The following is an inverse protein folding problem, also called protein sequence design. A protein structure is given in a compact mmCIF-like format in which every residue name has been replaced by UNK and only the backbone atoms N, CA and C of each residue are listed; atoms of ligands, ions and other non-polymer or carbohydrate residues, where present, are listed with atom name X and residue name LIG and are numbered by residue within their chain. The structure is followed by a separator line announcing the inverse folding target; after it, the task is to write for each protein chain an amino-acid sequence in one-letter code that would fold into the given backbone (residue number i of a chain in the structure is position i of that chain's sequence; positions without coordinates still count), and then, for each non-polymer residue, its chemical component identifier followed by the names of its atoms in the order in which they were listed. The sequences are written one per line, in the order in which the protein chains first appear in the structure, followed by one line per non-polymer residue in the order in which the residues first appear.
data_IF_090339323620
#
_entry.id   IF_090339323620
#
_cell.length_a   1.000
_cell.length_b   1.000
_cell.length_c   1.000
_cell.angle_alpha   90.00
_cell.angle_beta   90.00
_cell.angle_gamma   90.00
#
_symmetry.space_group_name_H-M   'P 1'
#
loop_
_entity.id
_entity.type
_entity.pdbx_description
1 polymer ?
#
# COMPACT_ATOMS: atom_id res chain seq x y z
N UNK A 1 -17.89 12.96 -5.59
CA UNK A 1 -16.44 12.67 -7.05
C UNK A 1 -16.89 11.09 -6.82
N UNK A 2 -16.38 10.68 -7.96
CA UNK A 2 -16.78 8.99 -8.04
C UNK A 2 -15.03 8.85 -7.61
N UNK A 3 -14.86 8.14 -6.52
CA UNK A 3 -13.93 7.74 -6.24
C UNK A 3 -12.86 6.85 -7.15
N UNK A 4 -11.44 7.39 -7.68
CA UNK A 4 -11.01 6.49 -8.19
C UNK A 4 -10.76 4.96 -8.26
N UNK A 5 -10.80 4.41 -6.80
CA UNK A 5 -10.74 3.29 -6.24
C UNK A 5 -11.91 2.41 -7.30
N UNK A 6 -13.65 2.99 -7.45
CA UNK A 6 -14.63 2.49 -8.49
C UNK A 6 -14.38 2.10 -9.57
N UNK A 7 -13.35 2.79 -10.18
CA UNK A 7 -12.78 2.52 -11.68
C UNK A 7 -11.39 1.41 -11.42
N UNK A 8 -10.71 1.37 -10.26
CA UNK A 8 -9.69 0.65 -10.32
C UNK A 8 -10.10 -0.91 -10.39
N UNK A 9 -11.30 -1.28 -9.11
CA UNK A 9 -11.41 -2.63 -8.97
C UNK A 9 -11.90 -2.99 -10.30
N UNK A 10 -13.16 -2.23 -10.86
CA UNK A 10 -13.36 -3.56 -11.83
C UNK A 10 -12.16 -3.28 -13.20
N UNK A 11 -11.56 -2.27 -13.69
CA UNK A 11 -10.43 -2.90 -14.21
C UNK A 11 -9.32 -3.90 -14.15
N UNK A 12 -8.75 -3.64 -12.93
CA UNK A 12 -8.28 -5.01 -12.09
C UNK A 12 -8.90 -6.24 -12.32
N UNK A 13 -10.15 -6.28 -12.25
CA UNK A 13 -10.97 -7.75 -11.96
C UNK A 13 -10.75 -7.72 -13.64
N UNK A 14 -11.13 -7.40 -14.74
CA UNK A 14 -11.10 -7.49 -15.95
C UNK A 14 -9.73 -7.67 -16.61
N UNK A 15 -8.69 -7.10 -15.76
CA UNK A 15 -7.40 -7.75 -16.17
C UNK A 15 -6.74 -8.97 -15.86
N UNK A 16 -7.47 -9.39 -14.90
CA UNK A 16 -7.18 -10.90 -14.28
C UNK A 16 -8.03 -11.93 -14.76
N UNK A 17 -9.16 -11.08 -15.77
CA UNK A 17 -10.01 -12.08 -16.77
C UNK A 17 -9.32 -12.15 -17.81
N UNK A 18 -8.85 -11.00 -18.30
CA UNK A 18 -7.55 -11.31 -19.42
C UNK A 18 -6.47 -11.64 -19.54
N UNK A 19 -5.57 -12.10 -18.07
CA UNK A 19 -4.62 -12.88 -17.64
C UNK A 19 -5.11 -14.13 -17.85
N UNK A 20 -6.19 -14.43 -16.82
CA UNK A 20 -6.58 -15.96 -16.64
C UNK A 20 -7.36 -17.01 -18.52
N UNK A 21 -7.55 -15.92 -19.03
CA UNK A 21 -8.13 -15.87 -20.31
C UNK A 21 -6.54 -16.36 -21.21
N UNK A 22 -5.79 -15.46 -20.95
CA UNK A 22 -4.54 -15.94 -22.06
C UNK A 22 -3.57 -16.86 -21.64
N UNK A 23 -3.34 -17.41 -20.45
CA UNK A 23 -3.46 -18.88 -20.25
C UNK A 23 -3.91 -19.76 -20.61
N UNK A 24 -5.24 -19.78 -20.97
CA UNK A 24 -6.72 -20.62 -21.20
C UNK A 24 -5.86 -20.81 -22.87
N UNK A 25 -5.85 -19.89 -23.40
CA UNK A 25 -5.93 -19.73 -25.11
C UNK A 25 -4.51 -19.35 -25.80
N UNK A 26 -3.68 -18.54 -24.76
CA UNK A 26 -2.31 -18.78 -25.24
C UNK A 26 -0.91 -19.09 -24.44
N UNK A 27 -1.21 -20.60 -24.23
CA UNK A 27 -0.24 -21.22 -23.11
C UNK A 27 1.10 -21.00 -23.67
N UNK A 28 1.88 -20.49 -23.45
CA UNK A 28 3.67 -20.99 -22.91
C UNK A 28 4.05 -21.41 -22.03
N UNK A 29 4.96 -22.72 -22.54
CA UNK A 29 5.56 -24.03 -21.55
C UNK A 29 6.53 -23.27 -20.27
N UNK A 30 6.72 -22.15 -20.78
CA UNK A 30 7.24 -21.95 -19.47
C UNK A 30 6.49 -20.35 -18.57
N UNK A 31 5.08 -20.35 -18.53
CA UNK A 31 4.09 -19.63 -18.00
C UNK A 31 3.41 -20.78 -17.26
N UNK A 32 3.13 -20.63 -16.07
CA UNK A 32 3.06 -21.75 -15.24
C UNK A 32 1.29 -20.90 -14.63
N UNK A 33 0.81 -19.48 -15.04
CA UNK A 33 -0.41 -19.22 -14.90
C UNK A 33 -1.02 -18.93 -13.31
N UNK A 34 -1.95 -19.19 -13.24
CA UNK A 34 -2.38 -19.19 -11.91
C UNK A 34 -2.66 -20.30 -11.37
N UNK A 35 -2.36 -21.03 -9.82
CA UNK A 35 -2.63 -22.10 -9.07
C UNK A 35 -3.62 -21.44 -8.15
N UNK A 36 -4.90 -22.64 -7.47
CA UNK A 36 -5.72 -22.41 -7.01
C UNK A 36 -5.37 -21.73 -5.51
N UNK A 37 -4.61 -22.96 -5.18
CA UNK A 37 -4.21 -22.55 -3.65
C UNK A 37 -3.36 -21.22 -3.93
N UNK A 38 -2.27 -20.74 -4.14
CA UNK A 38 -1.33 -19.68 -4.16
C UNK A 38 -2.82 -18.57 -4.33
N UNK A 39 -3.42 -18.37 -5.42
CA UNK A 39 -4.67 -17.39 -5.87
C UNK A 39 -5.16 -17.36 -4.30
N UNK A 40 -5.88 -18.06 -4.07
CA UNK A 40 -6.65 -18.33 -2.77
C UNK A 40 -5.74 -17.33 -1.31
N UNK A 41 -4.49 -17.92 -1.20
CA UNK A 41 -3.77 -17.35 -0.49
C UNK A 41 -3.69 -15.91 -0.62
N UNK A 42 -3.33 -15.24 -1.55
CA UNK A 42 -3.14 -13.83 -2.05
C UNK A 42 -4.17 -13.58 -2.02
N UNK A 43 -5.22 -13.90 -2.31
CA UNK A 43 -6.46 -13.00 -1.76
C UNK A 43 -6.91 -13.33 -0.26
N UNK A 44 -6.77 -13.99 0.08
CA UNK A 44 -7.47 -14.19 1.86
C UNK A 44 -6.11 -13.09 2.48
N UNK A 45 -5.27 -13.02 2.31
CA UNK A 45 -3.97 -12.25 2.72
C UNK A 45 -4.31 -10.98 2.26
N UNK A 46 -5.00 -10.43 1.50
CA UNK A 46 -5.44 -9.31 0.38
C UNK A 46 -6.37 -9.00 1.84
N UNK A 47 -7.71 -9.70 1.72
CA UNK A 47 -8.68 -9.64 2.40
C UNK A 47 -8.43 -9.05 3.94
N UNK A 48 -7.79 -9.99 4.09
CA UNK A 48 -7.35 -9.80 5.98
C UNK A 48 -6.65 -8.57 6.28
N UNK A 49 -5.86 -7.95 5.42
CA UNK A 49 -4.69 -6.62 5.15
C UNK A 49 -5.95 -5.87 5.43
N UNK A 50 -6.94 -5.65 4.65
CA UNK A 50 -7.84 -4.50 4.68
C UNK A 50 -9.18 -4.84 5.77
N UNK A 51 -9.53 -6.08 6.29
CA UNK A 51 -9.84 -5.80 7.60
C UNK A 51 -8.98 -5.64 9.19
N UNK A 52 -7.88 -6.21 8.81
CA UNK A 52 -6.76 -5.48 10.03
C UNK A 52 -7.10 -3.62 9.77
N UNK A 53 -6.28 -3.72 8.61
CA UNK A 53 -6.18 -2.16 8.43
C UNK A 53 -7.31 -1.28 8.69
N UNK A 54 -8.53 -1.41 8.31
CA UNK A 54 -9.51 -0.88 9.08
C UNK A 54 -9.27 0.38 10.12
N UNK A 55 -9.46 -0.33 11.71
CA UNK A 55 -9.22 -0.07 12.63
C UNK A 55 -7.70 0.97 12.82
N UNK A 56 -6.74 0.30 12.32
CA UNK A 56 -5.48 0.81 12.26
C UNK A 56 -5.57 2.23 11.20
N UNK A 57 -5.75 2.52 10.29
CA UNK A 57 -6.67 3.81 9.88
C UNK A 57 -6.70 4.76 10.32
N UNK A 58 -7.48 4.38 11.71
CA UNK A 58 -8.41 5.41 12.92
C UNK A 58 -7.29 5.69 13.78
N UNK A 59 -6.22 4.98 14.10
CA UNK A 59 -4.68 4.90 14.89
C UNK A 59 -4.12 6.06 13.87
N UNK A 60 -3.65 5.72 12.72
CA UNK A 60 -2.93 6.69 12.23
C UNK A 60 -3.40 7.93 11.95
N UNK A 61 -5.09 8.30 11.57
CA UNK A 61 -5.48 9.56 11.39
C UNK A 61 -5.16 10.21 13.27
N UNK A 62 -5.17 9.60 14.17
CA UNK A 62 -5.54 9.95 15.29
C UNK A 62 -3.69 10.34 15.54
N UNK A 63 -2.98 10.01 15.66
CA UNK A 63 -1.55 9.97 15.14
C UNK A 63 -1.12 10.97 14.65
N UNK A 64 -1.21 11.23 13.19
CA UNK A 64 -1.35 12.50 12.62
C UNK A 64 -1.97 13.74 12.79
N UNK A 65 -2.99 13.75 13.19
CA UNK A 65 -3.62 14.60 14.17
C UNK A 65 -2.46 15.42 15.64
N UNK A 66 -2.35 14.19 16.43
CA UNK A 66 -1.96 14.37 17.60
C UNK A 66 0.31 15.35 17.42
N UNK A 67 0.27 14.32 16.36
CA UNK A 67 1.92 14.84 16.12
C UNK A 67 1.85 16.89 15.73
N UNK A 68 0.83 16.58 14.51
CA UNK A 68 0.11 17.65 13.89
C UNK A 68 0.21 19.25 14.70
N UNK A 69 -0.52 18.70 15.83
CA UNK A 69 -0.86 19.85 16.30
C UNK A 69 0.36 20.26 17.42
N UNK A 70 1.38 19.49 17.35
CA UNK A 70 2.69 20.03 18.52
C UNK A 70 3.57 20.46 16.89
N UNK A 71 3.50 20.59 15.63
CA UNK A 71 4.38 20.50 15.02
C UNK A 71 4.90 22.46 15.31
N UNK A 72 6.20 22.32 14.45
CA UNK A 72 6.67 23.59 14.59
C UNK A 72 6.55 24.76 13.42
N UNK A 73 5.74 23.64 12.47
CA UNK A 73 5.83 23.91 11.01
C UNK A 73 4.28 24.28 10.71
N UNK A 74 3.77 24.81 9.59
CA UNK A 74 2.80 24.94 9.23
C UNK A 74 2.41 25.50 7.68
N UNK A 75 2.46 24.27 7.01
CA UNK A 75 2.46 24.26 5.67
C UNK A 75 0.96 24.56 4.80
N UNK A 76 0.65 25.41 4.01
CA UNK A 76 -0.58 25.66 3.27
C UNK A 76 -0.84 24.94 2.51
N UNK A 77 -2.29 24.00 2.28
CA UNK A 77 -2.26 22.92 1.24
C UNK A 77 -2.79 23.85 -0.32
N UNK A 78 -2.66 25.42 0.00
CA UNK A 78 -2.80 25.71 -1.18
C UNK A 78 -1.45 26.07 -2.25
N UNK A 79 -0.75 26.14 -1.17
CA UNK A 79 0.81 26.16 -1.79
C UNK A 79 1.00 25.36 -2.55
N UNK A 80 1.70 25.43 -4.15
CA UNK A 80 2.05 23.95 -5.30
C UNK A 80 3.61 23.60 -4.29
N UNK A 81 3.80 23.97 -3.44
CA UNK A 81 5.58 23.86 -2.76
C UNK A 81 5.05 23.01 -2.00
N UNK A 82 3.87 22.71 -1.24
CA UNK A 82 3.50 21.89 -0.12
C UNK A 82 3.25 20.50 -0.94
N UNK A 83 2.72 20.50 -2.03
CA UNK A 83 2.37 19.29 -2.56
C UNK A 83 3.60 18.83 -2.95
N UNK A 84 4.73 19.75 -3.70
CA UNK A 84 5.90 19.21 -4.57
C UNK A 84 7.08 18.50 -3.27
N UNK A 85 7.01 19.33 -2.21
CA UNK A 85 7.49 19.03 -0.76
C UNK A 85 6.78 17.23 -0.71
N UNK A 86 5.49 17.68 0.10
CA UNK A 86 4.70 15.77 -0.12
C UNK A 86 4.77 15.17 -0.97
N UNK A 87 4.89 14.95 -2.21
CA UNK A 87 5.10 14.36 -3.14
C UNK A 87 6.97 13.31 -3.07
N UNK A 88 7.96 14.39 -2.81
CA UNK A 88 9.26 14.10 -2.68
C UNK A 88 9.46 13.29 -1.26
N UNK A 89 8.59 13.88 0.19
CA UNK A 89 9.11 13.37 1.40
C UNK A 89 8.41 12.13 1.54
N UNK A 90 7.18 11.83 0.80
CA UNK A 90 6.14 10.41 1.01
C UNK A 90 7.23 9.45 -0.17
N UNK A 91 7.98 9.63 -0.96
CA UNK A 91 8.89 8.80 -1.88
C UNK A 91 9.61 8.43 -1.01
N UNK A 92 10.39 9.58 -0.04
CA UNK A 92 11.50 8.72 0.72
C UNK A 92 11.26 7.96 1.99
N UNK A 93 9.90 8.30 2.42
CA UNK A 93 9.19 7.55 3.46
C UNK A 93 9.12 6.15 2.83
N UNK A 94 8.64 6.14 1.91
CA UNK A 94 8.34 4.71 1.04
C UNK A 94 9.14 4.38 1.07
N UNK A 95 10.57 4.40 0.30
CA UNK A 95 11.58 4.28 0.28
C UNK A 95 12.37 3.76 1.21
N UNK A 96 12.24 4.13 2.64
CA UNK A 96 12.88 4.16 3.72
C UNK A 96 11.99 2.60 4.60
N UNK A 97 11.11 3.29 5.02
CA UNK A 97 9.91 2.13 4.78
C UNK A 97 10.19 0.75 3.94
N UNK A 98 10.48 0.72 2.90
CA UNK A 98 10.55 -0.99 2.26
C UNK A 98 11.93 -1.40 2.24
N UNK A 99 13.37 -0.20 2.58
CA UNK A 99 14.36 -0.38 2.23
C UNK A 99 14.88 -1.49 3.73
N UNK A 100 14.34 -0.67 4.77
CA UNK A 100 14.04 -1.10 6.27
C UNK A 100 13.30 -2.50 6.00
N UNK A 101 12.63 -2.87 5.58
CA UNK A 101 11.64 -4.24 5.64
C UNK A 101 12.22 -5.15 5.34
N UNK A 102 13.35 -4.95 4.20
CA UNK A 102 14.49 -6.14 3.36
C UNK A 102 15.62 -6.22 4.33
N UNK A 103 15.94 -4.96 5.31
CA UNK A 103 17.01 -5.16 5.70
C UNK A 103 17.11 -5.43 7.35
N UNK A 104 15.93 -5.62 7.91
CA UNK A 104 15.33 -5.73 9.47
C UNK A 104 15.07 -6.69 9.53
N UNK A 105 15.33 -7.78 10.35
CA UNK A 105 14.69 -9.43 10.45
C UNK A 105 13.00 -9.01 11.22
N UNK A 106 12.75 -8.34 11.91
CA UNK A 106 11.55 -8.30 12.64
C UNK A 106 10.64 -7.57 11.62
N UNK A 107 11.05 -6.61 10.47
CA UNK A 107 10.20 -5.53 9.66
C UNK A 107 10.54 -6.95 8.29
N UNK A 108 11.28 -7.78 8.19
CA UNK A 108 11.28 -8.92 6.79
C UNK A 108 10.45 -9.69 7.33
N UNK A 109 10.26 -10.14 8.59
CA UNK A 109 9.11 -10.97 9.14
C UNK A 109 7.35 -10.87 8.56
N UNK A 110 7.59 -9.30 8.43
CA UNK A 110 6.14 -8.96 8.58
C UNK A 110 6.31 -8.58 6.59
N UNK A 111 7.25 -8.90 6.00
CA UNK A 111 7.31 -8.81 4.31
C UNK A 111 7.17 -9.53 3.35
N UNK A 112 8.11 -10.70 3.68
CA UNK A 112 8.17 -11.63 3.41
C UNK A 112 7.20 -12.13 2.89
N UNK A 113 5.94 -12.11 3.85
CA UNK A 113 5.11 -12.86 3.11
C UNK A 113 4.69 -12.19 1.88
N UNK A 114 4.36 -11.09 1.52
CA UNK A 114 4.48 -10.18 0.26
C UNK A 114 5.20 -11.20 -1.13
N UNK A 115 6.40 -11.67 -0.85
CA UNK A 115 7.22 -12.20 -1.84
C UNK A 115 7.11 -13.94 -1.53
N UNK A 116 6.18 -13.94 -0.89
CA UNK A 116 6.28 -15.55 -0.98
C UNK A 116 5.93 -16.33 -2.24
N UNK A 117 4.95 -15.74 -2.65
CA UNK A 117 4.16 -16.29 -4.23
C UNK A 117 5.45 -16.67 -4.75
N UNK A 118 4.72 -18.57 -5.80
CA UNK A 118 5.93 -18.82 -6.19
C UNK A 118 5.26 -18.57 -7.56
N UNK A 119 4.33 -18.12 -7.84
CA UNK A 119 3.28 -17.67 -9.38
C UNK A 119 3.67 -15.93 -9.71
N UNK A 120 3.69 -15.45 -11.01
CA UNK A 120 3.73 -14.48 -10.98
C UNK A 120 2.32 -13.93 -12.22
N UNK A 121 1.88 -13.48 -11.63
CA UNK A 121 0.47 -13.27 -11.83
C UNK A 121 -0.61 -11.90 -11.38
N UNK A 122 -1.50 -11.55 -11.46
CA UNK A 122 -2.26 -10.55 -11.07
C UNK A 122 -2.78 -10.84 -9.56
N UNK A 123 -2.94 -11.82 -9.18
CA UNK A 123 -3.81 -12.36 -8.05
C UNK A 123 -2.27 -12.13 -6.74
N UNK A 124 -0.84 -12.08 -7.03
CA UNK A 124 0.03 -12.52 -6.61
C UNK A 124 0.11 -10.42 -5.88
N UNK A 125 -0.28 -9.46 -6.82
CA UNK A 125 -0.47 -8.27 -5.79
C UNK A 125 -1.11 -8.20 -5.03
N UNK A 126 -2.27 -9.02 -4.57
CA UNK A 126 -3.31 -8.61 -3.38
C UNK A 126 -2.28 -9.43 -2.56
N UNK A 127 -1.19 -10.18 -2.21
CA UNK A 127 -0.63 -10.66 -1.54
C UNK A 127 -0.20 -9.73 -0.03
N UNK A 128 -1.19 -8.85 0.82
CA UNK A 128 -0.85 -8.33 1.09
C UNK A 128 -0.60 -8.94 3.11
N UNK A 129 0.50 -7.82 3.61
CA UNK A 129 0.90 -8.39 4.91
C UNK A 129 -0.32 -7.95 5.79
N UNK A 130 -0.47 -8.71 7.30
CA UNK A 130 -1.69 -8.63 8.10
C UNK A 130 -1.19 -7.31 9.11
N UNK A 131 -0.20 -7.13 9.05
CA UNK A 131 0.41 -6.37 10.17
C UNK A 131 1.03 -4.73 9.95
N UNK A 132 -0.56 -4.01 9.05
CA UNK A 132 0.05 -2.37 8.70
C UNK A 132 0.47 -1.37 9.10
N UNK A 133 0.08 -1.69 10.82
CA UNK A 133 1.44 -1.02 12.11
C UNK A 133 2.60 -0.97 12.17
N UNK A 134 3.19 -1.54 11.41
CA UNK A 134 4.83 -1.50 10.71
C UNK A 134 5.01 -0.05 9.96
N UNK A 135 3.91 0.21 9.03
CA UNK A 135 4.27 1.28 8.29
C UNK A 135 4.32 2.55 9.17
N UNK A 136 3.72 3.26 9.53
CA UNK A 136 2.93 4.32 10.62
C UNK A 136 4.66 5.14 11.18
N UNK A 137 4.97 4.22 11.53
CA UNK A 137 6.64 4.93 11.84
C UNK A 137 7.04 5.71 11.06
N UNK A 138 7.39 5.26 9.72
CA UNK A 138 7.59 6.15 8.66
C UNK A 138 7.10 6.99 8.06
N UNK A 139 5.70 7.08 8.21
CA UNK A 139 5.08 8.34 7.92
C UNK A 139 4.91 9.82 8.97
N UNK A 140 5.15 9.26 9.49
CA UNK A 140 5.01 9.85 11.51
C UNK A 140 5.60 11.42 11.26
N UNK A 141 6.88 11.94 10.74
CA UNK A 141 7.64 12.19 10.41
C UNK A 141 6.88 13.89 9.31
N UNK A 142 6.12 13.30 8.64
CA UNK A 142 5.41 14.10 7.60
C UNK A 142 4.21 15.13 8.33
N UNK A 143 3.46 14.68 9.13
CA UNK A 143 2.81 15.31 10.18
C UNK A 143 3.46 16.28 10.78
N UNK A 144 4.84 15.83 11.98
CA UNK A 144 5.71 16.75 12.41
C UNK A 144 6.50 17.70 11.86
N UNK A 145 6.37 17.47 10.25
CA UNK A 145 6.81 18.57 9.83
C UNK A 145 5.82 19.43 9.13
N UNK A 146 4.77 19.56 9.86
CA UNK A 146 3.18 20.25 9.57
C UNK A 146 2.88 20.49 8.42
N UNK A 147 2.67 18.93 7.68
CA UNK A 147 1.57 18.60 6.57
C UNK A 147 0.25 18.53 6.87
N UNK A 148 -0.37 19.08 6.55
CA UNK A 148 -2.07 18.58 7.13
C UNK A 148 -2.60 16.78 7.04
N UNK A 149 -3.35 16.58 7.82
CA UNK A 149 -2.93 15.33 8.46
C UNK A 149 -4.17 14.55 6.80
N UNK A 150 -4.90 15.59 6.35
CA UNK A 150 -5.74 14.92 5.20
C UNK A 150 -5.17 14.70 3.73
N UNK A 151 -3.69 15.74 3.91
CA UNK A 151 -3.02 15.42 2.49
C UNK A 151 -2.28 14.32 2.69
N UNK A 152 -1.63 14.10 3.62
CA UNK A 152 -0.74 12.73 3.57
C UNK A 152 -1.51 11.59 3.87
N UNK A 153 -3.15 11.45 4.23
CA UNK A 153 -4.20 10.66 4.08
C UNK A 153 -4.40 10.60 2.29
N UNK A 154 -4.57 11.69 2.06
CA UNK A 154 -5.20 11.57 0.38
C UNK A 154 -4.08 11.39 -0.80
N UNK A 155 -2.26 11.60 -0.03
CA UNK A 155 -1.39 10.98 -0.73
C UNK A 155 -0.95 9.23 -0.61
N UNK A 156 -1.44 8.83 0.70
CA UNK A 156 -1.78 6.95 0.59
C UNK A 156 -2.83 6.58 0.04
N UNK A 157 -3.79 7.55 -0.24
CA UNK A 157 -4.99 6.80 -1.22
C UNK A 157 -5.04 6.38 -2.57
N UNK A 158 -3.70 6.20 -2.73
CA UNK A 158 -3.53 5.61 -4.40
C UNK A 158 -3.26 4.27 -4.30
#
# INVERSE_FOLDING_TARGET
MIPAVMYAIPAFVLLVAVEALSYRFLPDDDERGYEVRDTVTSMSMGAGSQVVGLPWKAVAVLAYAALYSVSPWEWSPTSVWTWVLLFFADDLAYYVFHRAHHRVRVLWASHVVHHSSVRYNLSTALRQSWTPMTTLPFWLPLALLGIPPWMILLQQSF
#
